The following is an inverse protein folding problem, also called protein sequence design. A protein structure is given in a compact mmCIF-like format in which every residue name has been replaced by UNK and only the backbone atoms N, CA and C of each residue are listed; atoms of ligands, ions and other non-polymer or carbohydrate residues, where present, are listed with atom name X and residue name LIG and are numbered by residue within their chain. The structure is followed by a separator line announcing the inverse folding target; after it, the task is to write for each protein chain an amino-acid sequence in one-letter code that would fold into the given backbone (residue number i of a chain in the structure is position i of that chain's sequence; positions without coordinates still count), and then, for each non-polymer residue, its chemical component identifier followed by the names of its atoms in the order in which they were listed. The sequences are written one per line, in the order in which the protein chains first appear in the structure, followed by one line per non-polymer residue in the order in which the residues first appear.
data_IF_115347079109
#
_entry.id   IF_115347079109
#
_cell.length_a   1.000
_cell.length_b   1.000
_cell.length_c   1.000
_cell.angle_alpha   90.00
_cell.angle_beta   90.00
_cell.angle_gamma   90.00
#
_symmetry.space_group_name_H-M   'P 1'
#
loop_
_entity.id
_entity.type
_entity.pdbx_description
1 polymer ?
#
# COMPACT_ATOMS: atom_id res chain seq x y z
N UNK A 1 12.19 6.02 -26.03
CA UNK A 1 10.94 5.90 -25.50
C UNK A 1 11.35 6.58 -23.83
N UNK A 2 11.73 7.75 -24.06
CA UNK A 2 12.59 8.42 -22.34
C UNK A 2 11.32 8.63 -21.84
N UNK A 3 11.03 8.29 -20.29
CA UNK A 3 10.30 8.50 -19.74
C UNK A 3 10.99 9.48 -18.65
N UNK A 4 9.94 11.04 -18.40
CA UNK A 4 9.85 11.98 -17.72
C UNK A 4 10.05 11.61 -16.48
N UNK A 5 11.42 12.33 -15.58
CA UNK A 5 11.48 11.82 -14.06
C UNK A 5 10.50 12.49 -13.43
N UNK A 6 9.30 12.80 -13.48
CA UNK A 6 8.18 13.32 -12.75
C UNK A 6 7.21 11.92 -12.07
N UNK A 7 8.42 10.93 -11.79
CA UNK A 7 6.76 10.25 -10.87
C UNK A 7 7.16 10.62 -9.45
N UNK A 8 5.65 10.45 -9.01
CA UNK A 8 5.48 11.58 -7.76
C UNK A 8 4.86 10.19 -6.78
N UNK A 9 5.19 10.04 -5.31
CA UNK A 9 4.07 9.23 -4.90
C UNK A 9 2.44 9.48 -5.21
N UNK A 10 1.84 8.53 -5.62
CA UNK A 10 0.37 8.97 -5.26
C UNK A 10 0.09 8.56 -4.25
N UNK A 11 -1.10 9.39 -3.16
CA UNK A 11 -1.76 8.91 -1.96
C UNK A 11 -0.82 8.99 -0.95
N UNK A 12 -1.39 8.14 -0.10
CA UNK A 12 -0.47 7.81 1.47
C UNK A 12 -0.16 6.58 1.70
N UNK A 13 0.83 6.06 2.06
CA UNK A 13 1.13 5.11 2.24
C UNK A 13 0.88 4.28 3.14
N UNK A 14 1.28 3.04 3.40
CA UNK A 14 1.14 2.26 4.88
C UNK A 14 2.21 1.53 5.50
N UNK A 15 2.08 1.34 6.74
CA UNK A 15 3.39 0.72 7.57
C UNK A 15 4.10 1.40 7.84
N UNK A 16 5.73 0.79 7.46
CA UNK A 16 6.51 1.59 6.89
C UNK A 16 6.62 3.07 6.14
N UNK A 17 6.10 2.73 5.03
CA UNK A 17 5.58 3.94 4.05
C UNK A 17 4.66 4.99 4.53
N UNK A 18 3.95 4.77 5.66
CA UNK A 18 3.08 5.66 6.08
C UNK A 18 3.31 7.12 6.28
N UNK A 19 4.69 7.78 6.72
CA UNK A 19 5.46 8.92 6.88
C UNK A 19 5.36 9.65 5.25
N UNK A 20 5.16 8.99 4.22
CA UNK A 20 5.32 9.40 3.49
C UNK A 20 4.15 10.02 2.24
N UNK A 21 4.50 11.46 2.37
CA UNK A 21 2.69 12.18 1.80
C UNK A 21 2.66 12.26 -0.01
N UNK A 22 1.94 11.88 -0.30
CA UNK A 22 1.80 12.02 -1.48
C UNK A 22 2.28 13.41 -2.68
N UNK A 23 2.72 13.18 -3.16
CA UNK A 23 3.38 14.31 -4.05
C UNK A 23 4.96 14.14 -3.81
N UNK A 24 5.63 13.35 -3.12
CA UNK A 24 7.09 13.25 -3.14
C UNK A 24 7.50 12.70 -4.46
N UNK A 25 8.44 13.20 -4.33
CA UNK A 25 9.20 12.85 -5.95
C UNK A 25 10.02 11.48 -5.86
N UNK A 26 9.87 10.97 -6.59
CA UNK A 26 10.55 9.54 -6.88
C UNK A 26 11.60 9.32 -8.13
N UNK A 27 12.73 9.03 -8.04
CA UNK A 27 13.71 8.59 -9.40
C UNK A 27 13.33 7.39 -9.61
N UNK A 28 13.16 6.98 -10.62
CA UNK A 28 12.95 5.90 -11.28
C UNK A 28 14.58 5.58 -12.49
N UNK A 29 14.92 4.27 -12.44
CA UNK A 29 15.80 4.10 -13.61
C UNK A 29 15.15 3.00 -14.79
N UNK A 30 15.86 4.25 -15.63
CA UNK A 30 15.04 3.47 -17.23
C UNK A 30 15.59 2.27 -17.86
N UNK A 31 14.39 1.46 -17.86
CA UNK A 31 14.52 -0.06 -18.54
C UNK A 31 13.72 -0.06 -19.70
N UNK A 32 14.15 -1.32 -20.59
CA UNK A 32 13.31 -2.11 -21.21
C UNK A 32 12.74 -3.16 -21.14
N UNK A 33 11.48 -3.58 -21.70
CA UNK A 33 10.93 -5.02 -21.56
C UNK A 33 11.00 -5.25 -22.90
N UNK A 34 10.83 -5.17 -23.79
CA UNK A 34 10.71 -5.81 -25.40
C UNK A 34 12.07 -5.43 -26.58
N UNK A 35 12.36 -6.05 -27.16
CA UNK A 35 12.44 -7.45 -27.61
C UNK A 35 13.51 -8.21 -26.11
N UNK A 36 13.55 -7.70 -25.23
CA UNK A 36 14.07 -8.47 -24.14
C UNK A 36 13.66 -8.68 -22.88
N UNK A 37 13.07 -8.71 -22.00
CA UNK A 37 12.33 -8.96 -20.28
C UNK A 37 14.35 -9.27 -19.97
N UNK A 38 15.30 -8.35 -20.19
CA UNK A 38 16.41 -8.50 -20.11
C UNK A 38 17.08 -7.79 -18.27
N UNK A 39 16.12 -7.37 -17.90
CA UNK A 39 15.43 -6.86 -16.47
C UNK A 39 16.08 -8.52 -15.55
N UNK A 40 16.82 -9.30 -15.39
CA UNK A 40 17.45 -9.47 -14.64
C UNK A 40 18.29 -8.82 -13.68
N UNK A 41 17.62 -8.29 -13.10
CA UNK A 41 18.94 -7.42 -11.77
C UNK A 41 18.39 -5.95 -12.47
N UNK A 42 17.49 -5.10 -12.19
CA UNK A 42 17.41 -3.83 -12.08
C UNK A 42 17.28 -3.03 -10.99
N UNK A 43 18.11 -2.98 -9.64
CA UNK A 43 18.33 -3.00 -8.16
C UNK A 43 19.05 -1.24 -8.45
N UNK A 44 18.75 -0.51 -8.02
CA UNK A 44 16.86 -0.53 -7.92
C UNK A 44 16.27 0.22 -9.31
N UNK A 45 15.22 -0.43 -9.66
CA UNK A 45 13.92 0.40 -10.11
C UNK A 45 13.76 1.66 -10.00
N UNK A 46 13.47 2.23 -8.35
CA UNK A 46 13.17 3.21 -8.22
C UNK A 46 13.77 3.15 -6.74
N UNK A 47 14.25 4.98 -6.45
CA UNK A 47 14.58 5.39 -5.07
C UNK A 47 14.15 6.93 -4.74
N UNK A 48 13.38 6.74 -3.50
CA UNK A 48 12.72 8.03 -3.24
C UNK A 48 13.58 7.95 -1.66
N UNK A 49 13.73 9.23 -1.07
CA UNK A 49 14.56 9.95 0.05
C UNK A 49 13.32 10.34 0.59
N UNK A 50 13.27 10.37 2.07
CA UNK A 50 12.05 11.27 2.81
C UNK A 50 12.66 11.26 4.43
N UNK A 51 12.83 12.04 5.11
CA UNK A 51 12.93 12.49 6.36
C UNK A 51 14.23 11.06 6.75
N UNK A 52 15.40 11.46 6.08
CA UNK A 52 16.93 10.50 6.67
C UNK A 52 16.55 9.09 6.12
N UNK A 53 15.66 9.26 5.41
CA UNK A 53 14.93 7.20 5.56
C UNK A 53 15.42 7.36 3.64
N UNK A 54 16.10 6.49 3.46
CA UNK A 54 16.19 6.20 1.34
C UNK A 54 14.69 4.74 1.76
N UNK A 55 14.20 4.57 0.53
CA UNK A 55 13.47 3.62 0.12
C UNK A 55 13.56 3.27 -1.20
N UNK A 56 13.54 2.22 -1.40
CA UNK A 56 13.69 1.82 -2.98
C UNK A 56 13.17 0.50 -3.42
N UNK A 57 12.89 0.15 -4.32
CA UNK A 57 12.49 -1.24 -4.87
C UNK A 57 13.49 -2.07 -5.76
N UNK A 58 14.09 -3.62 -5.80
CA UNK A 58 14.58 -3.63 -6.26
C UNK A 58 13.89 -4.73 -7.30
N UNK A 59 14.11 -4.67 -8.67
CA UNK A 59 13.20 -5.33 -9.40
C UNK A 59 13.70 -6.89 -10.20
N UNK A 60 13.56 -7.81 -9.48
CA UNK A 60 13.88 -9.63 -9.93
C UNK A 60 12.94 -10.00 -11.48
N UNK A 61 11.95 -9.63 -11.30
CA UNK A 61 11.40 -10.17 -12.53
C UNK A 61 10.14 -9.25 -13.19
N UNK A 62 10.09 -9.69 -14.42
CA UNK A 62 8.98 -8.63 -14.98
C UNK A 62 8.03 -9.55 -16.27
N UNK A 63 7.10 -8.80 -16.49
CA UNK A 63 6.19 -9.62 -17.11
C UNK A 63 5.27 -8.99 -18.01
N UNK A 64 5.14 -9.18 -19.08
CA UNK A 64 3.73 -8.51 -19.80
C UNK A 64 2.67 -9.08 -19.54
N UNK A 65 1.34 -8.38 -18.83
CA UNK A 65 0.59 -8.85 -18.32
C UNK A 65 -0.93 -8.66 -19.52
N UNK A 66 -0.76 -7.35 -19.72
CA UNK A 66 -1.31 -7.21 -20.99
C UNK A 66 -0.53 -6.05 -22.03
N UNK A 67 -1.08 -6.53 -23.32
CA UNK A 67 -0.19 -5.61 -24.14
C UNK A 67 -0.85 -5.39 -25.74
N UNK A 68 -1.36 -4.08 -25.70
CA UNK A 68 -2.28 -3.90 -26.93
C UNK A 68 -2.28 -2.29 -27.53
N UNK A 69 -2.66 -1.89 -28.98
CA UNK A 69 -2.46 -0.42 -28.80
C UNK A 69 -2.64 0.55 -28.00
N UNK A 70 -3.80 0.56 -27.30
CA UNK A 70 -3.68 1.30 -26.29
C UNK A 70 -3.44 0.82 -24.95
N UNK A 71 -3.19 -0.26 -24.37
CA UNK A 71 -2.70 -0.13 -23.44
C UNK A 71 -1.49 -1.19 -22.91
N UNK A 72 -0.67 -1.19 -22.08
CA UNK A 72 0.71 -1.69 -21.56
C UNK A 72 0.12 -1.76 -20.16
N UNK A 73 0.24 -2.80 -19.71
CA UNK A 73 0.17 -3.55 -17.91
C UNK A 73 1.47 -4.69 -18.02
N UNK A 74 2.10 -3.97 -17.18
CA UNK A 74 3.59 -5.10 -16.94
C UNK A 74 2.89 -5.53 -15.21
N UNK A 75 3.78 -6.33 -14.86
CA UNK A 75 3.88 -6.86 -13.24
C UNK A 75 5.09 -7.61 -13.51
N UNK A 76 5.50 -7.23 -11.85
CA UNK A 76 6.43 -7.77 -11.92
C UNK A 76 6.72 -7.95 -9.96
N UNK A 77 8.16 -8.73 -9.88
CA UNK A 77 8.39 -9.26 -8.13
C UNK A 77 9.42 -8.57 -7.87
N UNK A 78 10.00 -8.40 -6.82
CA UNK A 78 11.07 -8.02 -6.48
C UNK A 78 11.67 -7.38 -4.74
N UNK A 79 12.29 -6.77 -4.45
CA UNK A 79 12.40 -6.40 -3.47
C UNK A 79 12.48 -5.23 -2.70
N UNK A 80 11.74 -4.58 -1.53
CA UNK A 80 11.32 -3.49 -1.02
C UNK A 80 12.24 -3.07 -0.30
N UNK A 81 13.08 -2.03 -0.07
CA UNK A 81 14.02 -1.84 1.00
C UNK A 81 14.07 -0.47 1.44
N UNK A 82 14.13 -0.36 2.97
CA UNK A 82 13.85 0.55 3.93
C UNK A 82 14.85 0.52 4.78
N UNK A 83 15.86 2.27 5.09
CA UNK A 83 16.69 2.05 5.91
C UNK A 83 16.48 2.15 7.21
N UNK A 84 17.09 1.30 7.60
CA UNK A 84 16.63 0.44 8.95
C UNK A 84 15.64 -0.75 9.61
N UNK A 85 15.19 -0.94 8.18
CA UNK A 85 14.20 -2.35 8.10
C UNK A 85 14.44 -3.32 7.06
N UNK A 86 13.93 -4.18 7.15
CA UNK A 86 14.12 -5.55 6.57
C UNK A 86 13.93 -5.81 5.31
N UNK A 87 14.79 -6.20 4.29
CA UNK A 87 14.33 -6.34 2.85
C UNK A 87 13.29 -7.12 3.26
N UNK A 88 12.01 -6.64 2.13
CA UNK A 88 10.81 -7.10 2.32
C UNK A 88 10.09 -7.45 0.87
N UNK A 89 9.77 -9.03 0.25
CA UNK A 89 9.70 -9.22 -0.73
C UNK A 89 8.08 -8.21 -1.52
N UNK A 90 7.91 -7.82 -2.31
CA UNK A 90 6.88 -6.82 -2.80
C UNK A 90 6.48 -7.65 -4.22
N UNK A 91 5.26 -7.00 -4.67
CA UNK A 91 5.13 -7.11 -6.27
C UNK A 91 4.76 -5.65 -6.93
N UNK A 92 5.18 -5.52 -8.13
CA UNK A 92 5.31 -4.58 -9.07
C UNK A 92 4.36 -4.07 -10.02
N UNK A 93 3.91 -3.52 -10.51
CA UNK A 93 2.62 -3.15 -11.48
C UNK A 93 2.74 -1.48 -11.87
N UNK A 94 2.67 -1.98 -13.19
CA UNK A 94 2.80 -0.72 -14.08
C UNK A 94 1.98 -0.66 -15.09
N UNK A 95 1.11 0.69 -15.27
CA UNK A 95 0.03 0.72 -16.39
C UNK A 95 -0.22 1.38 -17.32
N UNK A 96 -0.23 1.57 -18.32
CA UNK A 96 -0.34 2.77 -19.61
C UNK A 96 -1.52 2.67 -19.96
N UNK A 97 -2.58 3.79 -20.15
CA UNK A 97 -3.51 3.71 -20.97
C UNK A 97 -3.49 5.53 -21.97
N UNK A 98 -3.27 4.74 -23.58
CA UNK A 98 -3.50 6.08 -24.00
C UNK A 98 -2.35 7.27 -24.06
N UNK A 99 -2.00 8.26 -23.82
CA UNK A 99 -0.93 9.12 -23.78
C UNK A 99 -0.55 9.58 -22.56
N UNK A 100 -1.40 8.60 -21.35
CA UNK A 100 -0.64 8.92 -19.88
C UNK A 100 -0.15 7.24 -19.45
N UNK A 101 0.18 7.63 -18.31
CA UNK A 101 1.29 7.05 -17.23
C UNK A 101 0.26 6.30 -16.00
N UNK A 102 0.47 5.45 -14.88
CA UNK A 102 0.11 5.32 -14.04
C UNK A 102 0.97 4.33 -13.15
N UNK A 103 1.54 4.50 -12.02
CA UNK A 103 2.33 4.03 -11.59
C UNK A 103 1.87 3.35 -10.32
N UNK A 104 1.70 1.92 -9.52
CA UNK A 104 1.24 1.50 -8.38
C UNK A 104 2.40 0.41 -8.10
N UNK A 105 2.36 -0.07 -6.95
CA UNK A 105 3.03 -0.70 -5.60
C UNK A 105 2.51 -1.09 -4.61
N UNK A 106 2.23 -2.35 -4.36
CA UNK A 106 1.57 -2.67 -3.48
C UNK A 106 1.91 -3.82 -2.80
N UNK A 107 2.35 -3.95 -1.64
CA UNK A 107 3.03 -5.17 -0.73
C UNK A 107 2.20 -5.79 -0.03
N UNK A 108 1.99 -7.14 0.14
CA UNK A 108 0.86 -8.00 0.69
C UNK A 108 1.59 -8.83 1.41
N UNK A 109 1.75 -7.99 2.92
CA UNK A 109 1.89 -8.47 4.38
C UNK A 109 0.94 -9.37 4.57
N UNK A 110 1.07 -10.48 4.80
CA UNK A 110 -0.01 -11.64 4.79
C UNK A 110 -0.08 -11.80 6.60
N UNK A 111 0.71 -10.53 7.26
CA UNK A 111 0.15 -10.61 8.55
C UNK A 111 -1.01 -10.41 9.06
N UNK A 112 -1.83 -11.26 10.06
CA UNK A 112 -2.77 -10.93 10.60
C UNK A 112 -2.73 -9.69 11.55
N UNK A 113 -3.77 -8.62 10.88
CA UNK A 113 -3.44 -7.46 11.38
C UNK A 113 -4.13 -7.10 13.06
N UNK A 114 -3.87 -7.51 14.04
CA UNK A 114 -4.82 -7.20 15.42
C UNK A 114 -5.73 -6.97 15.27
N UNK A 115 -6.68 -7.34 15.33
CA UNK A 115 -8.29 -6.37 15.16
C UNK A 115 -8.57 -5.44 16.05
N UNK A 116 -8.46 -4.16 16.07
CA UNK A 116 -8.72 -2.75 16.39
C UNK A 116 -9.43 -3.50 17.75
N UNK A 117 -8.82 -3.15 19.30
CA UNK A 117 -9.91 -2.50 20.29
C UNK A 117 -11.06 -1.38 20.26
N UNK A 118 -11.01 -0.99 18.91
CA UNK A 118 -12.92 -0.36 18.99
C UNK A 118 -13.72 -1.71 19.20
N UNK A 119 -13.33 -3.09 18.59
CA UNK A 119 -14.54 -3.20 18.58
C UNK A 119 -15.16 -4.38 20.01
N UNK A 120 -14.09 -3.96 20.75
CA UNK A 120 -14.20 -4.57 22.60
C UNK A 120 -14.72 -3.46 23.02
N UNK A 121 -14.34 -1.91 22.60
CA UNK A 121 -15.07 -0.73 23.15
C UNK A 121 -16.39 -0.81 22.57
N UNK A 122 -16.80 -0.66 21.72
CA UNK A 122 -18.10 -0.84 21.21
C UNK A 122 -19.12 -1.95 21.51
N UNK A 123 -18.61 -3.36 21.87
CA UNK A 123 -18.98 -4.61 23.01
C UNK A 123 -19.52 -3.79 24.28
N UNK A 124 -18.70 -3.51 25.02
CA UNK A 124 -18.38 -2.31 26.19
C UNK A 124 -19.76 -1.35 26.63
N UNK A 125 -19.62 -0.71 25.05
CA UNK A 125 -20.60 0.54 25.52
C UNK A 125 -22.06 -0.19 25.20
N UNK A 126 -22.49 -0.97 24.44
CA UNK A 126 -23.55 -1.29 24.35
C UNK A 126 -24.07 -2.59 25.60
N UNK A 127 -23.22 -2.86 26.25
CA UNK A 127 -23.80 -3.78 27.28
C UNK A 127 -23.57 -2.60 28.63
N UNK A 128 -22.95 -1.73 28.85
CA UNK A 128 -23.38 -0.77 30.01
C UNK A 128 -24.86 0.11 29.14
N UNK A 129 -25.40 0.37 28.28
CA UNK A 129 -26.26 0.55 27.73
C UNK A 129 -27.44 -0.37 27.85
N UNK A 130 -27.42 -1.64 27.90
CA UNK A 130 -28.57 -2.79 28.34
C UNK A 130 -28.55 -2.80 29.57
N UNK A 131 -27.67 -2.68 30.04
CA UNK A 131 -27.55 -2.86 31.70
C UNK A 131 -28.72 -2.35 32.14
N UNK A 132 -28.14 -0.30 31.89
CA UNK A 132 -28.60 0.56 32.47
C UNK A 132 -30.16 0.68 32.00
N UNK A 133 -30.59 0.43 31.05
CA UNK A 133 -31.75 0.07 30.24
C UNK A 133 -32.50 -1.00 31.65
N UNK A 134 -32.24 -2.18 31.56
CA UNK A 134 -33.03 -2.97 32.34
C UNK A 134 -33.36 -2.89 33.92
N UNK A 135 -32.05 -1.63 34.46
CA UNK A 135 -32.44 -1.45 35.82
C UNK A 135 -33.66 -0.21 35.53
N UNK A 136 -33.91 0.71 34.89
CA UNK A 136 -34.80 1.73 34.15
C UNK A 136 -36.80 0.85 34.45
N UNK A 137 -36.26 0.03 34.18
CA UNK A 137 -37.51 -0.97 34.19
C UNK A 137 -38.02 -1.55 35.37
N UNK A 138 -37.08 -1.80 36.23
CA UNK A 138 -37.48 -2.25 37.69
C UNK A 138 -38.29 -1.40 38.38
N UNK A 139 -37.56 -0.07 38.37
CA UNK A 139 -38.05 1.06 39.08
C UNK A 139 -39.31 1.47 39.07
N UNK A 140 -39.68 1.43 37.90
CA UNK A 140 -41.13 1.67 37.51
C UNK A 140 -42.16 1.37 38.31
N UNK A 141 -41.89 -0.54 38.77
CA UNK A 141 -42.66 -1.14 38.60
C UNK A 141 -43.26 -1.48 40.61
N UNK A 142 -42.67 -0.77 41.25
CA UNK A 142 -42.53 -0.58 42.76
C UNK A 142 -43.33 0.07 43.32
N UNK A 143 -44.42 1.40 42.76
CA UNK A 143 -44.94 2.37 43.07
C UNK A 143 -47.02 1.63 43.28
N UNK A 144 -47.17 0.56 43.27
CA UNK A 144 -48.30 0.35 43.47
C UNK A 144 -48.43 -0.96 44.88
N UNK A 145 -48.59 -0.47 46.26
CA UNK A 145 -49.12 -1.40 47.13
C UNK A 145 -49.99 -0.20 48.20
#
# INVERSE_FOLDING_TARGET
MGFSNDAQVQGIGSGTYAAIPGGTPVTFTDFSFNPSLASIGINPLWVLSYLDKTYSFDLLSIATDLQSDSFLVLKGTGILNATGFDATPGNWFFSTQGQGTSFSAESNALTPVPEPSTLMLLGAAFFGLAIYGKRRNNQVGSCNA
#
